data_IF_793280858468
#
_entry.id   IF_793280858468
#
_cell.length_a   1.000
_cell.length_b   1.000
_cell.length_c   1.000
_cell.angle_alpha   90.00
_cell.angle_beta   90.00
_cell.angle_gamma   90.00
#
_symmetry.space_group_name_H-M   'P 1'
#
loop_
_entity.id
_entity.type
_entity.pdbx_description
1 polymer ?
#
# COMPACT_ATOMS: atom_id res chain seq x y z
N UNK A 1 -0.03 4.92 -47.98
CA UNK A 1 -0.75 4.27 -47.44
C UNK A 1 -0.31 2.88 -47.27
N UNK A 2 -0.13 2.85 -45.86
CA UNK A 2 0.09 0.96 -45.42
C UNK A 2 0.11 1.01 -43.64
N UNK A 3 -1.42 0.76 -43.61
CA UNK A 3 -1.52 -0.12 -42.53
C UNK A 3 -0.50 -0.10 -40.66
N UNK A 4 -0.96 1.10 -40.10
CA UNK A 4 -1.02 0.81 -38.53
C UNK A 4 -1.35 -0.67 -38.38
N UNK A 5 -0.41 -1.10 -37.90
CA UNK A 5 -0.74 -2.46 -36.80
C UNK A 5 -1.49 -1.89 -35.62
N UNK A 6 -2.71 -1.81 -34.72
CA UNK A 6 -3.38 -1.82 -33.69
C UNK A 6 -2.89 -3.16 -32.76
N UNK A 7 -2.65 -2.41 -31.75
CA UNK A 7 -1.78 -3.38 -30.51
C UNK A 7 -3.02 -4.14 -30.13
N UNK A 8 -2.89 -5.51 -30.12
CA UNK A 8 -4.02 -6.08 -29.74
C UNK A 8 -3.93 -6.33 -28.46
N UNK A 9 -5.45 -6.18 -27.89
CA UNK A 9 -5.32 -6.26 -26.50
C UNK A 9 -4.94 -7.31 -26.09
N UNK A 10 -4.12 -8.20 -25.46
CA UNK A 10 -3.44 -9.29 -25.12
C UNK A 10 -3.98 -9.18 -23.64
N UNK A 11 -5.29 -9.50 -23.53
CA UNK A 11 -6.23 -10.06 -22.30
C UNK A 11 -4.59 -11.02 -21.27
N UNK A 12 -3.86 -10.75 -20.27
CA UNK A 12 -3.00 -10.80 -19.59
C UNK A 12 -4.18 -11.77 -18.77
N UNK A 13 -3.94 -13.16 -19.00
CA UNK A 13 -4.84 -14.07 -18.03
C UNK A 13 -4.42 -14.47 -17.16
N UNK A 14 -4.92 -13.85 -15.90
CA UNK A 14 -4.42 -14.05 -14.84
C UNK A 14 -5.58 -15.35 -13.79
N UNK A 15 -4.21 -16.77 -13.79
CA UNK A 15 -4.76 -17.59 -13.39
C UNK A 15 -5.61 -17.45 -11.53
N UNK A 16 -5.47 -16.51 -11.27
CA UNK A 16 -5.99 -15.77 -9.79
C UNK A 16 -6.48 -14.53 -10.05
N UNK A 17 -7.49 -14.73 -10.93
CA UNK A 17 -8.63 -13.52 -10.50
C UNK A 17 -8.78 -13.30 -8.94
N UNK A 18 -8.37 -11.88 -8.07
CA UNK A 18 -8.92 -11.58 -7.29
C UNK A 18 -10.34 -11.82 -6.58
N UNK A 19 -10.70 -12.57 -5.68
CA UNK A 19 -11.81 -13.04 -5.06
C UNK A 19 -12.29 -11.87 -5.08
N UNK A 20 -12.44 -10.34 -5.00
CA UNK A 20 -13.12 -9.65 -4.54
C UNK A 20 -12.45 -8.43 -5.49
N UNK A 21 -13.68 -8.03 -6.89
CA UNK A 21 -13.77 -6.93 -7.46
C UNK A 21 -15.16 -6.18 -7.10
N UNK A 22 -14.83 -4.63 -6.64
CA UNK A 22 -15.67 -3.84 -6.86
C UNK A 22 -15.85 -2.63 -7.67
N UNK A 23 -16.84 -2.26 -8.12
CA UNK A 23 -16.20 -1.35 -9.18
C UNK A 23 -16.61 0.18 -8.16
N UNK A 24 -17.24 -0.22 -6.74
CA UNK A 24 -17.86 1.18 -5.98
C UNK A 24 -16.29 0.94 -4.86
N UNK A 25 -15.86 2.58 -4.74
CA UNK A 25 -15.08 2.55 -3.80
C UNK A 25 -15.37 1.92 -2.46
N UNK A 26 -14.30 1.29 -1.83
CA UNK A 26 -14.79 1.04 -0.70
C UNK A 26 -14.93 1.60 0.84
N UNK A 27 -15.96 2.02 0.89
CA UNK A 27 -15.87 2.72 2.22
C UNK A 27 -15.35 2.02 3.78
N UNK A 28 -13.35 2.88 3.72
CA UNK A 28 -13.11 2.10 5.10
C UNK A 28 -13.33 3.21 6.11
N UNK A 29 -13.91 2.67 7.18
CA UNK A 29 -13.90 3.36 7.95
C UNK A 29 -12.70 3.94 9.07
N UNK A 30 -12.52 4.94 9.92
CA UNK A 30 -11.69 5.19 10.32
C UNK A 30 -11.30 4.16 11.64
N UNK A 31 -12.07 3.69 11.98
CA UNK A 31 -11.75 2.37 12.94
C UNK A 31 -10.84 1.07 12.29
N UNK A 32 -11.79 1.23 11.24
CA UNK A 32 -10.76 -0.31 10.07
C UNK A 32 -9.68 0.47 9.94
N UNK A 33 -9.39 1.50 9.28
CA UNK A 33 -7.66 2.23 9.26
C UNK A 33 -7.17 2.08 10.31
N UNK A 34 -7.39 2.49 11.52
CA UNK A 34 -6.98 1.88 12.72
C UNK A 34 -6.32 0.70 12.60
N UNK A 35 -7.15 -0.17 12.38
CA UNK A 35 -6.91 -1.81 12.91
C UNK A 35 -5.60 -1.77 11.80
N UNK A 36 -5.39 -1.67 10.39
CA UNK A 36 -4.45 -1.53 9.33
C UNK A 36 -3.62 -0.72 9.78
N UNK A 37 -3.36 0.40 10.20
CA UNK A 37 -2.42 0.70 10.84
C UNK A 37 -1.38 0.51 11.54
N UNK A 38 -2.30 -0.56 13.14
CA UNK A 38 -2.02 -0.97 13.76
C UNK A 38 -1.16 -1.81 13.49
N UNK A 39 -1.62 -2.90 12.57
CA UNK A 39 -0.84 -3.77 11.48
C UNK A 39 0.70 -4.07 11.06
N UNK A 40 0.00 -2.38 10.30
CA UNK A 40 1.36 -2.38 9.57
C UNK A 40 2.31 -2.00 10.48
N UNK A 41 2.69 -1.38 11.15
CA UNK A 41 3.60 -0.56 12.55
C UNK A 41 4.49 -1.85 12.95
N UNK A 42 3.33 -2.88 13.66
CA UNK A 42 3.97 -4.15 13.97
C UNK A 42 4.59 -4.80 12.94
N UNK A 43 4.27 -5.04 11.29
CA UNK A 43 5.62 -5.56 10.77
C UNK A 43 6.33 -4.71 10.19
N UNK A 44 6.33 -3.99 9.85
CA UNK A 44 7.89 -2.74 10.47
C UNK A 44 8.53 -2.77 11.41
N UNK A 45 8.12 -2.79 12.70
CA UNK A 45 8.98 -2.69 14.10
C UNK A 45 9.58 -4.15 14.22
N UNK A 46 8.92 -5.58 13.43
CA UNK A 46 9.31 -6.81 13.70
C UNK A 46 10.47 -6.83 12.31
N UNK A 47 10.89 -5.86 11.50
CA UNK A 47 12.00 -6.41 10.76
C UNK A 47 13.34 -5.72 11.37
N UNK A 48 14.65 -6.46 10.80
CA UNK A 48 15.52 -5.59 11.28
C UNK A 48 15.95 -4.37 10.41
N UNK A 49 16.52 -3.69 11.47
CA UNK A 49 16.70 -2.16 10.67
C UNK A 49 18.13 -2.59 9.39
N UNK A 50 17.74 -2.62 8.16
CA UNK A 50 18.47 -2.51 6.97
C UNK A 50 18.21 -1.76 6.43
N UNK A 51 19.16 -1.28 5.03
CA UNK A 51 19.24 0.04 4.42
C UNK A 51 17.95 -0.90 3.35
N UNK A 52 18.19 -2.04 3.03
CA UNK A 52 17.17 -2.74 1.89
C UNK A 52 15.75 -2.68 2.18
N UNK A 53 14.89 -2.30 3.54
CA UNK A 53 14.20 -2.75 4.16
C UNK A 53 13.86 -1.21 4.06
N UNK A 54 14.29 0.18 3.58
CA UNK A 54 14.34 1.96 3.48
C UNK A 54 12.77 2.03 2.58
N UNK A 55 12.89 1.01 1.47
CA UNK A 55 11.86 1.50 0.14
C UNK A 55 10.24 0.62 1.06
N UNK A 56 10.45 -0.42 2.22
CA UNK A 56 9.31 -0.86 2.80
C UNK A 56 8.80 0.50 4.03
N UNK A 57 10.15 0.81 4.25
CA UNK A 57 9.39 2.39 5.40
C UNK A 57 9.03 3.43 4.62
N UNK A 58 9.60 3.71 3.35
CA UNK A 58 8.92 4.66 2.43
C UNK A 58 7.31 4.43 2.30
N UNK A 59 7.39 3.44 1.55
CA UNK A 59 5.80 3.08 1.43
C UNK A 59 4.86 3.00 2.16
N UNK A 60 5.07 2.49 3.47
CA UNK A 60 4.15 2.48 4.62
C UNK A 60 4.43 3.58 5.45
N UNK A 61 4.65 4.71 4.78
CA UNK A 61 5.12 6.30 6.14
C UNK A 61 4.13 6.85 4.72
N UNK A 62 4.00 6.92 3.70
CA UNK A 62 3.26 7.21 2.80
C UNK A 62 1.98 7.13 3.51
N UNK A 63 1.74 6.02 3.15
CA UNK A 63 0.20 5.19 3.79
C UNK A 63 -0.08 5.61 5.19
N UNK A 64 0.74 6.04 5.99
CA UNK A 64 0.75 6.47 7.63
C UNK A 64 0.24 7.53 7.32
N UNK A 65 0.90 8.67 6.77
CA UNK A 65 0.35 9.64 6.22
C UNK A 65 -0.90 9.74 5.86
N UNK A 66 -1.29 9.23 4.35
CA UNK A 66 -2.71 9.52 3.93
C UNK A 66 -3.97 9.19 4.66
N UNK A 67 -3.64 8.02 5.49
CA UNK A 67 -4.19 7.82 6.87
C UNK A 67 -5.04 8.48 7.68
N UNK A 68 -3.82 9.09 8.22
CA UNK A 68 -3.92 10.63 9.28
C UNK A 68 -4.79 11.31 8.71
N UNK A 69 -4.52 11.67 7.50
CA UNK A 69 -5.20 13.09 6.73
C UNK A 69 -6.49 12.54 5.87
N UNK A 70 -6.80 11.66 5.47
CA UNK A 70 -8.09 11.07 4.92
C UNK A 70 -9.08 10.06 6.39
N UNK A 71 -8.26 9.85 7.30
CA UNK A 71 -9.04 9.54 8.34
C UNK A 71 -9.11 8.97 9.77
N UNK A 72 -8.07 10.51 9.95
CA UNK A 72 -7.86 10.44 11.22
C UNK A 72 -7.30 9.51 12.08
N UNK A 73 -6.39 8.63 11.36
CA UNK A 73 -5.46 7.99 12.04
C UNK A 73 -4.23 8.06 12.96
N UNK A 74 -3.77 7.64 13.75
CA UNK A 74 -2.37 8.04 14.80
C UNK A 74 -1.87 8.48 12.83
N UNK A 75 -0.52 9.56 13.23
CA UNK A 75 0.48 9.39 11.74
C UNK A 75 1.19 8.52 12.65
N UNK A 76 2.28 8.32 10.99
CA UNK A 76 3.41 7.11 11.72
C UNK A 76 4.97 8.40 12.28
N UNK A 77 5.52 7.72 13.16
CA UNK A 77 6.66 8.28 14.05
C UNK A 77 7.65 7.56 13.20
N UNK A 78 9.12 8.48 13.86
CA UNK A 78 10.57 8.00 13.44
C UNK A 78 10.56 6.97 13.73
N UNK A 79 10.31 6.22 14.96
CA UNK A 79 10.12 5.00 15.53
C UNK A 79 9.53 3.97 14.66
N UNK A 80 8.91 4.00 13.61
CA UNK A 80 7.79 3.26 12.82
C UNK A 80 9.19 3.13 11.61
N UNK A 81 9.66 3.73 11.20
CA UNK A 81 10.95 3.48 10.26
C UNK A 81 12.16 3.01 10.81
N UNK A 82 12.39 2.17 9.92
CA UNK A 82 13.54 1.09 9.81
C UNK A 82 14.91 1.41 8.91
N UNK A 83 14.36 2.50 8.63
CA UNK A 83 16.24 2.69 7.65
C UNK A 83 16.96 3.41 8.84
N UNK A 84 18.60 3.03 8.39
CA UNK A 84 19.25 3.79 9.31
C UNK A 84 19.16 5.39 9.67
N UNK A 85 18.47 6.15 8.88
CA UNK A 85 18.41 7.68 9.01
C UNK A 85 18.54 8.28 7.83
#
# INVERSE_FOLDING_TARGET
MSDQATPTNDHVYNPFPPEFVSDEPMEVSGRDMGYLIAWMRAQLTAQDRHDDNSDLCQALSSIMREASEVYGSEPGTRETCICHG
#
